data_IF_904104765422
#
_entry.id   IF_904104765422
#
_cell.length_a   1.000
_cell.length_b   1.000
_cell.length_c   1.000
_cell.angle_alpha   90.00
_cell.angle_beta   90.00
_cell.angle_gamma   90.00
#
_symmetry.space_group_name_H-M   'P 1'
#
loop_
_entity.id
_entity.type
_entity.pdbx_description
1 polymer ?
#
# COMPACT_ATOMS: atom_id res chain seq x y z
N UNK A 1 31.66 -54.77 34.46
CA UNK A 1 31.11 -53.19 34.92
C UNK A 1 29.81 -52.79 34.16
N UNK A 2 28.95 -53.87 34.13
CA UNK A 2 27.37 -53.59 33.34
C UNK A 2 26.47 -53.83 34.21
N UNK A 3 26.84 -54.34 35.52
CA UNK A 3 25.35 -54.48 36.09
C UNK A 3 24.90 -53.56 37.54
N UNK A 4 25.42 -52.37 37.19
CA UNK A 4 25.55 -51.81 37.94
C UNK A 4 24.44 -50.40 37.68
N UNK A 5 23.97 -50.40 36.72
CA UNK A 5 23.34 -49.12 36.13
C UNK A 5 21.70 -49.59 35.78
N UNK A 6 20.89 -51.06 36.49
CA UNK A 6 20.02 -51.20 36.23
C UNK A 6 18.74 -51.15 37.62
N UNK A 7 19.74 -50.71 38.13
CA UNK A 7 19.14 -50.44 40.10
C UNK A 7 18.45 -48.92 40.27
N UNK A 8 19.16 -47.73 39.60
CA UNK A 8 18.94 -46.49 39.54
C UNK A 8 17.58 -46.37 39.05
N UNK A 9 17.47 -46.62 37.75
CA UNK A 9 16.08 -46.41 36.83
C UNK A 9 15.07 -46.83 37.57
N UNK A 10 14.88 -47.70 38.57
CA UNK A 10 13.69 -48.06 38.73
C UNK A 10 13.27 -47.43 40.09
N UNK A 11 14.05 -46.37 40.42
CA UNK A 11 13.77 -45.37 41.93
C UNK A 11 13.47 -43.90 41.19
N UNK A 12 13.48 -43.81 40.17
CA UNK A 12 13.01 -42.52 39.52
C UNK A 12 11.68 -42.67 38.85
N UNK A 13 11.09 -43.40 38.32
CA UNK A 13 9.94 -43.91 37.87
C UNK A 13 8.81 -44.09 39.11
N UNK A 14 9.26 -44.44 40.27
CA UNK A 14 8.04 -44.40 40.94
C UNK A 14 7.90 -42.84 41.83
N UNK A 15 8.78 -41.45 41.51
CA UNK A 15 8.67 -40.53 41.94
C UNK A 15 8.01 -39.59 40.63
N UNK A 16 8.35 -40.03 39.39
CA UNK A 16 7.71 -39.43 38.45
C UNK A 16 6.35 -39.56 38.13
N UNK A 17 5.87 -40.72 38.86
CA UNK A 17 4.11 -41.33 38.60
C UNK A 17 3.46 -41.04 40.09
N UNK A 18 4.29 -39.75 41.27
CA UNK A 18 3.63 -39.50 42.52
C UNK A 18 3.59 -37.89 41.75
N UNK A 19 4.02 -37.82 41.14
CA UNK A 19 4.42 -35.93 40.58
C UNK A 19 3.44 -35.77 39.56
N UNK A 20 3.02 -36.56 38.76
CA UNK A 20 2.23 -36.33 37.64
C UNK A 20 0.68 -36.99 37.82
N UNK A 21 0.72 -37.14 39.46
CA UNK A 21 -0.80 -37.36 40.00
C UNK A 21 -1.13 -35.91 40.48
N UNK A 22 -0.75 -35.29 41.27
CA UNK A 22 -0.59 -33.90 41.75
C UNK A 22 -1.11 -33.21 40.76
N UNK A 23 -0.60 -33.19 39.54
CA UNK A 23 -0.41 -31.73 38.37
C UNK A 23 -1.45 -32.63 37.27
N UNK A 24 -1.90 -33.58 36.99
CA UNK A 24 -3.21 -33.94 36.77
C UNK A 24 -4.63 -33.69 37.21
N UNK A 25 -4.59 -33.29 38.64
CA UNK A 25 -5.77 -33.26 39.33
C UNK A 25 -6.54 -31.68 39.37
N UNK A 26 -5.97 -30.85 39.23
CA UNK A 26 -6.37 -29.27 38.92
C UNK A 26 -6.69 -29.42 37.83
N UNK A 27 -5.89 -29.57 36.77
CA UNK A 27 -6.63 -30.03 35.12
C UNK A 27 -7.93 -30.69 34.79
N UNK A 28 -7.92 -31.76 35.87
CA UNK A 28 -9.51 -32.36 35.52
C UNK A 28 -10.37 -31.68 36.02
N UNK A 29 -10.50 -31.17 37.05
CA UNK A 29 -11.41 -30.06 38.02
C UNK A 29 -11.59 -28.91 37.13
N UNK A 30 -10.76 -28.15 36.32
CA UNK A 30 -10.68 -27.03 35.42
C UNK A 30 -11.93 -27.62 34.26
N UNK A 31 -11.50 -28.78 33.55
CA UNK A 31 -12.19 -29.37 32.51
C UNK A 31 -13.56 -29.70 33.20
N UNK A 32 -14.02 -30.12 34.40
CA UNK A 32 -15.51 -30.45 34.58
C UNK A 32 -16.00 -29.22 34.98
N UNK A 33 -15.63 -28.37 35.72
CA UNK A 33 -16.58 -26.97 35.83
C UNK A 33 -16.43 -26.23 34.05
N UNK A 34 -15.65 -26.24 33.09
CA UNK A 34 -15.57 -25.84 31.87
C UNK A 34 -16.86 -27.29 31.09
N UNK A 35 -16.94 -27.81 31.25
CA UNK A 35 -18.22 -28.98 30.77
C UNK A 35 -19.38 -28.73 31.49
N UNK A 36 -19.18 -28.30 32.97
CA UNK A 36 -20.60 -28.02 33.43
C UNK A 36 -21.16 -26.74 33.25
N UNK A 37 -20.18 -25.81 32.93
CA UNK A 37 -20.67 -24.29 32.64
C UNK A 37 -21.14 -24.34 31.28
N UNK A 38 -20.30 -25.31 29.95
CA UNK A 38 -21.30 -24.64 28.77
C UNK A 38 -22.12 -26.29 28.98
N UNK A 39 -22.88 -26.77 29.57
CA UNK A 39 -24.37 -27.23 29.77
C UNK A 39 -25.22 -26.57 30.35
N UNK A 40 -24.73 -25.27 30.70
CA UNK A 40 -26.07 -24.35 31.77
C UNK A 40 -25.64 -23.27 30.60
N UNK A 41 -25.12 -23.13 29.61
CA UNK A 41 -25.10 -22.14 28.90
C UNK A 41 -26.14 -22.04 27.70
N UNK A 42 -26.45 -23.66 27.10
CA UNK A 42 -26.90 -23.93 26.37
C UNK A 42 -28.75 -24.23 26.06
N UNK A 43 -29.17 -23.55 27.67
CA UNK A 43 -30.54 -23.98 28.01
C UNK A 43 -31.28 -22.34 27.96
N UNK A 44 -29.97 -21.48 27.48
CA UNK A 44 -31.21 -20.48 27.68
C UNK A 44 -30.59 -19.93 26.13
N UNK A 45 -31.64 -20.07 24.86
CA UNK A 45 -31.61 -19.04 23.87
C UNK A 45 -33.40 -18.89 24.09
N UNK A 46 -33.69 -17.42 23.85
CA UNK A 46 -34.66 -17.28 23.45
C UNK A 46 -35.10 -17.05 22.10
N UNK A 47 -36.28 -17.91 21.77
CA UNK A 47 -36.58 -17.38 20.87
C UNK A 47 -37.55 -16.64 20.40
N UNK A 48 -37.32 -15.25 19.59
CA UNK A 48 -38.15 -14.21 19.14
C UNK A 48 -37.32 -13.96 17.39
N UNK A 49 -38.38 -14.44 16.28
CA UNK A 49 -38.55 -14.21 15.10
C UNK A 49 -39.44 -13.63 15.29
N UNK A 50 -39.83 -12.13 14.96
CA UNK A 50 -41.53 -11.71 14.70
C UNK A 50 -41.01 -10.71 13.25
N UNK A 51 -41.28 -11.45 12.20
CA UNK A 51 -41.31 -10.92 10.85
C UNK A 51 -43.35 -10.87 10.67
N UNK A 52 -43.11 -9.13 10.33
CA UNK A 52 -44.74 -9.17 9.83
C UNK A 52 -44.43 -9.04 8.63
N UNK A 53 -45.70 -9.59 7.73
CA UNK A 53 -45.52 -9.68 6.22
C UNK A 53 -46.63 -8.50 5.80
N UNK A 54 -46.02 -8.08 4.69
CA UNK A 54 -47.05 -7.11 4.05
C UNK A 54 -46.99 -7.87 2.34
N UNK A 55 -48.22 -8.05 1.89
CA UNK A 55 -48.70 -8.98 0.49
C UNK A 55 -48.90 -7.74 -0.72
N UNK A 56 -48.20 -8.41 -1.41
CA UNK A 56 -48.65 -7.75 -3.07
C UNK A 56 -48.15 -9.28 -4.11
N UNK A 57 -49.39 -9.76 -4.44
CA UNK A 57 -49.29 -10.88 -5.10
C UNK A 57 -48.94 -10.91 -6.55
N UNK A 58 -48.74 -12.18 -7.00
CA UNK A 58 -49.40 -12.67 -8.76
C UNK A 58 -49.11 -13.70 -8.71
N UNK A 59 -49.58 -15.12 -10.02
CA UNK A 59 -49.85 -16.00 -9.62
C UNK A 59 -49.15 -16.90 -9.92
N UNK A 60 -49.31 -17.92 -9.53
CA UNK A 60 -48.25 -19.84 -9.71
C UNK A 60 -48.10 -19.83 -10.87
N UNK A 61 -46.87 -20.44 -10.96
CA UNK A 61 -46.18 -21.64 -11.79
C UNK A 61 -45.62 -22.61 -11.21
N UNK A 62 -46.29 -24.24 -11.90
CA UNK A 62 -46.57 -25.27 -11.23
C UNK A 62 -44.98 -26.18 -11.32
N UNK A 63 -44.43 -26.29 -10.37
CA UNK A 63 -42.84 -27.12 -9.90
C UNK A 63 -42.63 -27.49 -8.58
N UNK A 64 -43.29 -29.01 -8.55
CA UNK A 64 -43.30 -29.82 -7.61
C UNK A 64 -41.88 -30.11 -6.72
N UNK A 65 -42.40 -30.36 -5.45
CA UNK A 65 -41.33 -30.59 -4.69
C UNK A 65 -41.03 -32.02 -4.48
N UNK A 66 -39.50 -32.18 -4.58
CA UNK A 66 -39.60 -34.27 -4.74
C UNK A 66 -39.19 -34.53 -2.91
N UNK A 67 -39.87 -35.28 -2.56
CA UNK A 67 -39.70 -36.01 -1.45
C UNK A 67 -38.51 -37.55 -1.63
N UNK A 68 -37.78 -37.15 -0.87
CA UNK A 68 -37.20 -38.33 0.14
C UNK A 68 -36.45 -38.07 1.02
N UNK A 69 -37.02 -38.30 2.26
CA UNK A 69 -36.42 -37.70 4.00
C UNK A 69 -36.17 -39.67 3.58
N UNK A 70 -34.43 -39.71 4.24
CA UNK A 70 -34.37 -41.24 4.75
C UNK A 70 -34.18 -40.82 5.89
N UNK A 71 -35.34 -41.56 6.82
CA UNK A 71 -34.99 -41.83 7.88
C UNK A 71 -33.95 -42.80 8.33
N UNK A 72 -32.78 -42.39 8.90
CA UNK A 72 -31.84 -43.39 9.12
C UNK A 72 -31.77 -43.94 11.01
N UNK A 73 -32.20 -45.02 11.29
CA UNK A 73 -32.81 -45.28 12.68
C UNK A 73 -30.73 -45.09 13.31
N UNK A 74 -31.03 -44.68 15.20
CA UNK A 74 -30.32 -44.42 15.66
C UNK A 74 -29.64 -45.95 15.68
N UNK A 75 -28.39 -46.47 15.89
CA UNK A 75 -27.16 -47.40 16.23
C UNK A 75 -27.03 -46.74 17.77
N UNK A 76 -26.93 -48.13 18.46
CA UNK A 76 -26.95 -48.23 19.97
C UNK A 76 -25.53 -48.54 19.19
N UNK A 77 -25.14 -47.89 20.86
CA UNK A 77 -23.26 -47.92 21.61
C UNK A 77 -22.55 -49.20 20.40
N UNK A 78 -21.09 -49.06 20.33
CA UNK A 78 -19.95 -49.89 21.56
C UNK A 78 -19.50 -48.46 22.07
N UNK A 79 -19.09 -48.69 23.11
CA UNK A 79 -18.28 -47.99 24.12
C UNK A 79 -17.01 -48.67 24.42
N UNK A 80 -16.14 -47.90 23.08
CA UNK A 80 -14.68 -47.99 23.50
C UNK A 80 -14.41 -47.02 23.83
N UNK A 81 -13.85 -47.02 25.52
CA UNK A 81 -13.43 -46.44 26.22
C UNK A 81 -11.27 -46.67 25.71
N UNK A 82 -10.94 -45.51 26.23
CA UNK A 82 -9.36 -45.78 26.61
C UNK A 82 -8.12 -45.75 25.56
N UNK A 83 -7.70 -44.86 26.01
CA UNK A 83 -6.18 -44.98 25.64
C UNK A 83 -5.97 -43.89 24.36
N UNK A 84 -6.03 -42.75 24.02
CA UNK A 84 -5.07 -41.84 23.69
C UNK A 84 -5.07 -40.31 24.02
N UNK A 85 -5.21 -39.89 24.96
CA UNK A 85 -5.74 -38.53 25.48
C UNK A 85 -3.92 -38.01 25.70
N UNK A 86 -2.93 -38.92 26.33
CA UNK A 86 -2.19 -38.70 26.84
C UNK A 86 -0.72 -38.64 25.56
N UNK A 87 -0.55 -39.28 24.40
CA UNK A 87 0.32 -39.28 23.44
C UNK A 87 0.44 -38.11 22.64
N UNK A 88 -1.00 -37.65 22.50
CA UNK A 88 -1.11 -36.33 21.77
C UNK A 88 -0.60 -35.04 22.21
N UNK A 89 -0.51 -35.25 23.76
CA UNK A 89 -0.35 -33.80 24.50
C UNK A 89 1.54 -34.16 24.45
N UNK A 90 2.09 -35.38 24.33
CA UNK A 90 3.67 -35.05 24.10
C UNK A 90 3.91 -34.55 22.29
N UNK A 91 3.15 -35.13 22.16
CA UNK A 91 3.50 -34.93 20.34
C UNK A 91 3.09 -33.03 20.13
N UNK A 92 2.73 -32.62 20.99
CA UNK A 92 2.38 -30.99 20.75
C UNK A 92 3.47 -30.32 21.82
N UNK A 93 4.25 -31.22 22.83
CA UNK A 93 5.06 -30.24 23.46
C UNK A 93 6.66 -30.54 22.80
N UNK A 94 6.96 -31.34 21.65
CA UNK A 94 7.67 -31.50 20.97
C UNK A 94 7.87 -30.80 19.47
N UNK A 95 6.68 -30.38 19.62
CA UNK A 95 6.81 -29.33 18.18
C UNK A 95 7.62 -27.84 18.88
N UNK A 96 8.82 -27.75 19.17
CA UNK A 96 8.91 -27.06 19.79
C UNK A 96 9.00 -25.95 18.02
N UNK A 97 8.76 -24.47 18.22
CA UNK A 97 8.81 -23.79 17.04
C UNK A 97 10.10 -23.63 16.44
N UNK A 98 10.61 -24.20 15.00
CA UNK A 98 11.65 -24.16 14.34
C UNK A 98 10.97 -22.61 13.57
N UNK A 99 11.86 -21.80 13.59
CA UNK A 99 11.19 -20.71 12.58
C UNK A 99 11.32 -21.39 11.44
N UNK A 100 11.18 -22.10 10.57
CA UNK A 100 10.68 -22.67 9.67
C UNK A 100 10.69 -21.58 8.61
N UNK A 101 11.84 -21.85 7.05
CA UNK A 101 11.43 -20.57 6.33
C UNK A 101 10.26 -21.35 5.47
N UNK A 102 9.44 -19.88 4.63
CA UNK A 102 8.51 -20.51 3.63
C UNK A 102 9.36 -20.89 2.21
N UNK A 103 10.37 -20.15 2.33
CA UNK A 103 11.08 -20.40 0.88
C UNK A 103 12.13 -20.49 1.43
N UNK A 104 13.08 -21.85 0.68
CA UNK A 104 14.63 -21.99 0.79
C UNK A 104 15.59 -21.50 -0.42
N UNK A 105 16.55 -21.00 -0.67
CA UNK A 105 17.66 -20.75 -1.77
C UNK A 105 18.64 -21.61 -1.26
N UNK A 106 19.59 -22.39 -1.73
CA UNK A 106 20.57 -23.19 -1.43
C UNK A 106 21.63 -22.68 -2.63
N UNK A 107 22.99 -22.27 -2.13
CA UNK A 107 23.64 -21.62 -3.41
C UNK A 107 25.17 -22.40 -2.83
N UNK A 108 25.42 -22.63 -4.14
CA UNK A 108 27.09 -23.59 -4.24
C UNK A 108 27.85 -22.13 -4.57
N UNK A 109 28.67 -21.82 -3.32
CA UNK A 109 29.70 -20.68 -4.23
C UNK A 109 30.87 -21.40 -4.49
N UNK A 110 31.27 -20.95 -5.78
CA UNK A 110 32.45 -21.23 -6.24
C UNK A 110 33.24 -20.41 -5.90
N UNK A 111 34.64 -20.62 -5.38
CA UNK A 111 35.55 -19.26 -4.36
C UNK A 111 36.08 -19.03 -5.09
N UNK A 112 36.20 -17.46 -5.33
CA UNK A 112 37.06 -17.01 -6.18
C UNK A 112 38.23 -16.71 -6.13
N UNK A 113 38.64 -16.38 -4.93
CA UNK A 113 39.87 -15.96 -4.32
C UNK A 113 40.20 -16.45 -3.13
N UNK A 114 41.09 -17.43 -2.40
CA UNK A 114 41.77 -17.64 -1.28
C UNK A 114 43.09 -17.21 -0.90
N UNK A 115 43.17 -16.46 0.10
CA UNK A 115 44.41 -16.38 0.57
C UNK A 115 44.79 -16.96 1.34
N UNK A 116 46.09 -17.52 1.66
CA UNK A 116 46.48 -17.84 3.23
C UNK A 116 47.55 -17.15 3.37
N UNK A 117 47.17 -17.26 5.02
CA UNK A 117 47.83 -16.50 5.75
C UNK A 117 48.86 -17.27 6.53
N UNK A 118 50.39 -16.98 6.76
CA UNK A 118 51.18 -17.75 7.39
C UNK A 118 50.80 -18.57 8.54
N UNK A 119 49.74 -17.79 9.05
CA UNK A 119 49.38 -18.66 10.18
C UNK A 119 48.35 -19.81 10.13
N UNK A 120 48.41 -20.46 8.89
CA UNK A 120 47.69 -21.40 8.99
C UNK A 120 45.83 -21.30 8.54
N UNK A 121 45.36 -19.58 8.93
CA UNK A 121 44.62 -19.47 8.34
C UNK A 121 44.02 -19.39 7.01
N UNK A 122 43.03 -20.16 6.41
CA UNK A 122 42.45 -20.02 5.37
C UNK A 122 41.50 -18.67 4.87
N UNK A 123 41.72 -17.41 4.33
CA UNK A 123 40.97 -16.08 4.22
C UNK A 123 40.06 -16.63 3.01
N UNK A 124 38.95 -16.92 2.87
CA UNK A 124 38.24 -16.86 1.26
C UNK A 124 37.62 -15.71 1.27
N UNK A 125 37.74 -14.74 0.39
CA UNK A 125 36.85 -13.88 -0.49
C UNK A 125 36.19 -15.03 -1.44
N UNK A 126 34.22 -14.65 -1.00
CA UNK A 126 33.25 -15.17 -1.69
C UNK A 126 32.72 -13.85 -2.10
N UNK A 127 32.11 -13.55 -3.48
CA UNK A 127 31.52 -12.99 -4.28
C UNK A 127 30.43 -13.31 -4.53
N UNK A 128 29.26 -13.15 -3.44
CA UNK A 128 27.64 -14.34 -3.75
C UNK A 128 27.29 -13.27 -5.18
N UNK A 129 26.13 -13.27 -6.11
CA UNK A 129 25.84 -12.70 -6.92
C UNK A 129 24.46 -13.70 -7.15
N UNK A 130 23.11 -13.49 -6.06
CA UNK A 130 22.30 -13.92 -6.09
C UNK A 130 20.56 -13.47 -6.30
N UNK A 131 19.88 -14.42 -6.80
CA UNK A 131 17.89 -13.68 -7.03
C UNK A 131 17.40 -14.24 -6.24
N UNK A 132 16.77 -13.86 -5.17
CA UNK A 132 16.06 -14.30 -4.04
C UNK A 132 14.51 -14.24 -4.48
N UNK A 133 13.03 -14.50 -4.47
CA UNK A 133 12.19 -14.05 -4.20
C UNK A 133 11.73 -13.83 -3.38
N UNK A 134 10.81 -12.37 -2.98
CA UNK A 134 10.53 -12.00 -1.71
C UNK A 134 9.76 -13.17 -1.01
N UNK A 135 9.70 -13.39 0.07
CA UNK A 135 8.63 -14.19 0.80
C UNK A 135 7.68 -13.00 0.84
N UNK A 136 5.73 -13.63 0.89
CA UNK A 136 5.18 -12.86 1.35
C UNK A 136 4.73 -11.99 2.85
N UNK A 137 4.20 -11.07 3.24
CA UNK A 137 4.67 -10.39 4.61
C UNK A 137 4.41 -11.40 5.51
N UNK A 138 5.07 -11.14 6.98
CA UNK A 138 5.00 -12.28 7.50
C UNK A 138 6.24 -13.28 7.68
N UNK A 139 6.00 -13.58 6.82
CA UNK A 139 7.01 -15.31 6.34
C UNK A 139 8.49 -14.66 5.65
N UNK A 140 9.35 -16.28 5.89
CA UNK A 140 10.87 -15.81 5.84
C UNK A 140 11.25 -16.22 4.64
N UNK A 141 12.07 -16.23 3.81
CA UNK A 141 13.06 -16.61 2.71
C UNK A 141 14.62 -16.93 3.47
N UNK A 142 15.32 -18.11 3.67
CA UNK A 142 16.37 -18.17 3.34
C UNK A 142 17.67 -18.51 2.87
N UNK A 143 18.54 -18.23 3.20
CA UNK A 143 19.86 -18.76 1.88
C UNK A 143 20.90 -18.83 2.80
N UNK A 144 21.06 -20.60 2.44
CA UNK A 144 21.80 -21.17 3.01
C UNK A 144 23.42 -20.91 2.33
N UNK A 145 24.33 -20.54 2.66
CA UNK A 145 25.40 -20.71 2.31
C UNK A 145 26.28 -21.95 2.43
N UNK A 146 26.86 -22.65 1.84
CA UNK A 146 27.46 -23.80 1.18
C UNK A 146 28.66 -23.86 0.88
N UNK A 147 29.82 -24.60 1.33
CA UNK A 147 31.37 -24.83 0.63
C UNK A 147 31.07 -25.74 0.02
N UNK A 148 32.10 -25.72 -0.76
CA UNK A 148 32.58 -26.85 -1.78
C UNK A 148 32.11 -28.19 -1.43
N UNK A 149 32.28 -28.70 -0.04
CA UNK A 149 31.84 -30.05 0.15
C UNK A 149 30.37 -29.75 1.15
N UNK A 150 29.79 -29.04 0.81
CA UNK A 150 28.15 -28.96 1.07
C UNK A 150 27.70 -28.91 2.20
N UNK A 151 28.56 -28.47 3.34
CA UNK A 151 28.59 -27.92 4.82
C UNK A 151 28.51 -26.77 4.33
N UNK A 152 27.21 -26.22 5.42
CA UNK A 152 26.85 -24.75 5.76
C UNK A 152 27.60 -23.91 6.71
N UNK A 153 27.98 -23.22 5.75
CA UNK A 153 29.03 -21.91 6.52
C UNK A 153 28.33 -20.70 7.31
N UNK A 154 27.13 -20.80 6.74
CA UNK A 154 25.89 -19.59 7.21
C UNK A 154 24.83 -19.56 6.86
N UNK A 155 23.72 -18.89 7.64
CA UNK A 155 22.64 -18.51 6.84
C UNK A 155 22.11 -17.19 6.49
N UNK A 156 21.41 -16.71 5.87
CA UNK A 156 21.05 -15.50 5.90
C UNK A 156 19.09 -15.61 5.82
N UNK A 157 18.84 -14.87 6.82
CA UNK A 157 17.03 -14.81 7.04
C UNK A 157 17.03 -13.93 6.84
N UNK A 158 15.94 -13.51 5.79
CA UNK A 158 15.43 -12.50 5.46
C UNK A 158 13.84 -12.96 5.28
N UNK A 159 13.10 -11.85 6.44
CA UNK A 159 12.12 -11.62 6.80
C UNK A 159 11.23 -10.24 6.01
N UNK A 160 9.91 -10.73 5.23
CA UNK A 160 9.55 -9.54 5.07
C UNK A 160 8.27 -8.99 5.97
N UNK A 161 8.48 -7.51 6.53
CA UNK A 161 7.81 -7.19 7.22
C UNK A 161 6.14 -6.04 6.66
N UNK A 162 7.19 -5.27 5.46
CA UNK A 162 5.85 -4.83 4.74
C UNK A 162 6.29 -4.64 3.48
N UNK A 163 5.39 -5.39 2.27
CA UNK A 163 5.20 -4.52 0.80
C UNK A 163 4.41 -3.44 0.32
N UNK A 164 4.62 -2.35 0.23
CA UNK A 164 3.65 -1.23 0.40
C UNK A 164 3.92 -0.36 -1.49
N UNK A 165 3.16 -0.51 -1.75
CA UNK A 165 2.85 0.24 -3.19
C UNK A 165 2.40 2.05 -2.78
N UNK A 166 3.41 2.96 -3.08
CA UNK A 166 3.16 4.22 -2.96
C UNK A 166 2.59 4.94 -3.93
N UNK A 167 1.93 5.38 -4.19
CA UNK A 167 1.31 6.42 -5.27
C UNK A 167 2.19 7.57 -5.60
N UNK A 168 2.83 7.84 -6.61
CA UNK A 168 2.61 8.98 -7.18
C UNK A 168 1.99 10.09 -7.61
N UNK A 169 1.34 11.16 -6.53
CA UNK A 169 0.46 11.83 -6.74
C UNK A 169 0.57 12.81 -7.72
N UNK A 170 -0.48 12.79 -8.58
CA UNK A 170 -0.29 13.81 -9.92
C UNK A 170 -1.36 14.61 -9.51
N UNK A 171 -1.62 15.86 -9.22
CA UNK A 171 -2.92 16.71 -9.00
C UNK A 171 -3.45 16.92 -9.72
N UNK A 172 -4.65 16.89 -10.37
CA UNK A 172 -5.61 17.00 -11.59
C UNK A 172 -6.26 18.40 -11.56
N UNK A 173 -6.90 18.58 -10.67
CA UNK A 173 -7.55 19.72 -9.90
C UNK A 173 -8.47 20.29 -8.45
N UNK A 174 -8.85 20.97 -8.28
CA UNK A 174 -9.61 21.30 -7.46
C UNK A 174 -10.92 21.48 -7.57
N UNK A 175 -11.99 20.83 -6.82
CA UNK A 175 -13.56 20.77 -6.78
C UNK A 175 -14.14 22.08 -5.60
N UNK A 176 -15.25 22.30 -5.57
CA UNK A 176 -16.07 22.98 -4.63
C UNK A 176 -16.93 22.29 -4.40
N UNK A 177 -17.52 22.16 -3.00
CA UNK A 177 -19.00 21.91 -2.80
C UNK A 177 -19.61 22.85 -3.24
N UNK A 178 -20.13 22.48 -4.74
CA UNK A 178 -20.77 23.52 -5.25
C UNK A 178 -22.34 23.47 -5.09
N UNK A 179 -22.78 24.83 -5.37
CA UNK A 179 -24.39 24.94 -5.16
C UNK A 179 -24.88 26.29 -6.33
N UNK A 180 -26.00 26.01 -6.69
CA UNK A 180 -26.61 26.88 -8.06
C UNK A 180 -27.17 28.11 -7.21
N UNK A 181 -27.28 29.43 -7.55
CA UNK A 181 -27.80 30.45 -7.50
C UNK A 181 -28.19 31.24 -8.63
N UNK A 182 -29.56 31.87 -9.08
CA UNK A 182 -30.12 31.98 -9.94
C UNK A 182 -30.69 33.28 -9.56
N UNK A 183 -30.58 34.31 -10.43
CA UNK A 183 -30.85 35.83 -10.23
C UNK A 183 -31.85 36.06 -11.32
N UNK A 184 -33.01 36.22 -11.29
CA UNK A 184 -33.47 37.15 -12.78
C UNK A 184 -34.08 38.86 -12.31
N UNK A 185 -33.98 39.60 -13.35
CA UNK A 185 -34.15 41.02 -13.38
C UNK A 185 -34.68 40.75 -14.82
N UNK A 186 -35.93 41.99 -14.18
CA UNK A 186 -37.09 42.03 -15.81
C UNK A 186 -36.97 43.44 -16.12
N UNK A 187 -36.36 43.99 -17.38
CA UNK A 187 -36.72 45.18 -17.46
C UNK A 187 -37.44 45.85 -18.67
N UNK A 188 -38.09 46.73 -18.54
CA UNK A 188 -39.28 47.38 -19.49
C UNK A 188 -38.37 47.38 -20.95
N UNK A 189 -39.06 46.96 -21.82
CA UNK A 189 -38.41 47.30 -23.40
C UNK A 189 -38.53 48.96 -23.28
N UNK A 190 -37.27 50.13 -23.80
CA UNK A 190 -37.24 51.46 -24.13
C UNK A 190 -37.17 51.53 -25.63
N UNK A 191 -37.49 51.98 -26.08
CA UNK A 191 -37.24 52.82 -27.44
C UNK A 191 -35.90 53.63 -27.22
N UNK A 192 -35.61 54.15 -26.64
CA UNK A 192 -34.59 55.48 -26.68
C UNK A 192 -33.20 54.47 -26.53
N UNK A 193 -32.23 55.07 -27.39
CA UNK A 193 -30.87 54.81 -27.27
C UNK A 193 -29.93 54.34 -25.69
N UNK A 194 -29.60 53.64 -25.27
CA UNK A 194 -29.07 53.51 -24.29
C UNK A 194 -29.37 52.66 -23.16
N UNK A 195 -30.19 51.91 -23.35
CA UNK A 195 -31.16 51.32 -22.60
C UNK A 195 -30.62 49.87 -22.58
N UNK A 196 -30.31 48.59 -21.81
CA UNK A 196 -29.87 46.99 -22.22
C UNK A 196 -31.06 46.49 -22.69
N UNK A 197 -32.32 46.59 -22.62
CA UNK A 197 -33.46 46.21 -23.63
C UNK A 197 -34.27 47.12 -24.53
N UNK A 198 -33.88 46.49 -25.55
CA UNK A 198 -34.43 47.21 -27.26
C UNK A 198 -34.57 46.08 -28.12
N UNK A 199 -35.14 46.59 -29.01
CA UNK A 199 -36.05 45.73 -29.43
C UNK A 199 -35.48 44.25 -30.69
N UNK A 200 -34.06 43.98 -30.06
CA UNK A 200 -33.55 42.61 -30.54
C UNK A 200 -32.61 42.13 -29.42
N UNK A 201 -32.60 43.24 -28.30
CA UNK A 201 -31.61 42.88 -27.21
C UNK A 201 -31.56 41.32 -26.86
N UNK A 202 -32.60 40.42 -26.53
CA UNK A 202 -32.30 39.16 -26.31
C UNK A 202 -31.51 38.10 -27.05
N UNK A 203 -32.15 38.60 -28.57
CA UNK A 203 -31.80 37.52 -29.28
C UNK A 203 -30.06 37.40 -29.77
N UNK A 204 -29.66 39.19 -29.54
CA UNK A 204 -27.86 39.07 -29.76
C UNK A 204 -27.35 38.62 -28.61
N UNK A 205 -28.43 38.27 -27.03
CA UNK A 205 -27.38 37.65 -25.77
C UNK A 205 -26.70 37.15 -26.33
N UNK A 206 -25.18 36.73 -25.57
CA UNK A 206 -24.34 35.86 -25.18
C UNK A 206 -24.47 35.17 -23.81
N UNK A 207 -24.32 32.97 -23.89
CA UNK A 207 -24.01 33.20 -22.30
C UNK A 207 -22.91 33.67 -21.17
N UNK A 208 -21.99 34.23 -22.05
CA UNK A 208 -21.23 35.01 -21.47
C UNK A 208 -20.86 36.96 -20.94
N UNK A 209 -22.13 36.65 -21.33
CA UNK A 209 -22.54 38.84 -21.04
C UNK A 209 -23.21 38.87 -19.96
N UNK A 210 -22.28 40.24 -19.53
CA UNK A 210 -22.29 40.96 -18.55
C UNK A 210 -24.15 41.53 -18.09
N UNK A 211 -24.83 41.45 -17.52
CA UNK A 211 -26.07 42.15 -17.01
C UNK A 211 -25.36 43.01 -16.13
N UNK A 212 -25.69 44.47 -16.02
CA UNK A 212 -25.75 45.30 -15.11
C UNK A 212 -26.26 45.18 -13.73
N UNK A 213 -27.26 44.39 -13.37
CA UNK A 213 -28.06 43.84 -12.66
C UNK A 213 -27.28 43.01 -11.80
N UNK A 214 -26.72 42.36 -12.45
CA UNK A 214 -25.76 41.16 -11.36
C UNK A 214 -23.68 41.53 -11.02
N UNK A 215 -23.77 43.15 -11.33
CA UNK A 215 -22.28 43.43 -11.52
C UNK A 215 -21.37 42.90 -10.34
N UNK A 216 -22.08 43.05 -9.11
CA UNK A 216 -21.07 42.63 -8.38
C UNK A 216 -20.61 41.01 -8.46
N UNK A 217 -21.38 39.60 -9.19
CA UNK A 217 -21.25 39.11 -9.76
C UNK A 217 -20.48 38.37 -10.55
N UNK A 218 -20.25 39.40 -10.78
CA UNK A 218 -19.41 38.89 -12.48
C UNK A 218 -17.80 38.03 -12.25
N UNK A 219 -17.06 37.98 -11.52
CA UNK A 219 -16.19 37.23 -11.17
C UNK A 219 -16.11 35.99 -10.57
N UNK A 220 -16.99 35.36 -10.79
CA UNK A 220 -17.68 34.04 -10.07
C UNK A 220 -18.49 33.08 -11.34
N UNK A 221 -18.04 32.09 -11.24
CA UNK A 221 -18.38 31.32 -12.57
C UNK A 221 -19.85 31.12 -12.57
N UNK A 222 -20.17 31.06 -13.89
CA UNK A 222 -21.83 31.89 -13.95
C UNK A 222 -22.02 31.80 -15.90
N UNK A 223 -23.33 31.91 -15.92
CA UNK A 223 -23.83 31.87 -17.32
C UNK A 223 -25.25 32.66 -16.95
N UNK A 224 -25.00 34.02 -18.30
CA UNK A 224 -26.30 34.65 -18.19
C UNK A 224 -27.14 34.20 -19.28
N UNK A 225 -28.64 34.95 -19.58
CA UNK A 225 -29.32 34.32 -20.48
C UNK A 225 -30.50 35.92 -20.56
N UNK A 226 -30.62 35.89 -21.86
CA UNK A 226 -31.90 36.65 -21.82
C UNK A 226 -33.15 36.27 -22.44
N UNK A 227 -34.39 36.07 -22.10
CA UNK A 227 -35.54 35.54 -23.18
C UNK A 227 -36.69 36.82 -22.95
N UNK A 228 -37.11 37.14 -24.13
CA UNK A 228 -38.39 37.85 -24.37
C UNK A 228 -39.52 37.75 -23.78
N UNK A 229 -39.72 38.63 -22.74
CA UNK A 229 -41.57 38.19 -22.21
C UNK A 229 -42.75 38.68 -22.99
N UNK A 230 -43.65 38.51 -21.95
CA UNK A 230 -44.99 39.71 -22.75
C UNK A 230 -44.79 40.82 -22.05
N UNK A 231 -45.55 42.08 -22.97
CA UNK A 231 -44.96 43.18 -22.13
C UNK A 231 -45.45 43.49 -20.83
N UNK A 232 -45.02 43.80 -19.80
CA UNK A 232 -45.47 44.18 -18.69
C UNK A 232 -45.58 45.72 -18.27
N UNK A 233 -45.12 46.15 -19.36
CA UNK A 233 -44.91 47.77 -19.36
C UNK A 233 -45.58 48.65 -20.53
N UNK A 234 -45.72 50.12 -20.50
CA UNK A 234 -46.04 51.07 -20.88
C UNK A 234 -46.27 51.07 -22.50
N UNK A 235 -45.41 50.36 -23.09
CA UNK A 235 -45.43 50.05 -24.57
C UNK A 235 -45.81 48.57 -24.63
N UNK A 236 -47.10 48.57 -25.77
CA UNK A 236 -47.65 47.17 -25.42
C UNK A 236 -47.49 46.26 -26.64
N UNK A 237 -46.65 46.77 -27.75
CA UNK A 237 -46.40 46.39 -28.74
C UNK A 237 -44.72 45.97 -28.91
N UNK A 238 -44.49 46.02 -27.94
CA UNK A 238 -42.49 45.62 -27.90
C UNK A 238 -42.69 44.56 -26.36
N UNK A 239 -41.76 43.56 -26.86
CA UNK A 239 -41.55 42.65 -25.51
C UNK A 239 -41.01 42.85 -24.58
N UNK A 240 -41.02 42.67 -23.51
CA UNK A 240 -39.81 43.24 -22.07
C UNK A 240 -38.71 41.90 -21.94
N UNK A 241 -38.03 42.27 -21.62
CA UNK A 241 -36.57 41.21 -21.82
C UNK A 241 -36.41 40.67 -19.82
N UNK A 242 -36.19 39.62 -20.39
CA UNK A 242 -36.00 38.74 -18.62
C UNK A 242 -34.73 38.56 -18.82
N UNK A 243 -33.46 38.99 -18.43
CA UNK A 243 -32.00 38.94 -17.72
C UNK A 243 -32.05 38.08 -16.93
N UNK A 244 -31.70 36.69 -17.20
CA UNK A 244 -31.22 35.75 -16.14
C UNK A 244 -29.78 35.75 -15.57
N UNK A 245 -29.20 35.22 -14.46
CA UNK A 245 -27.85 34.52 -14.51
C UNK A 245 -27.96 33.59 -13.30
N UNK A 246 -26.99 32.44 -13.84
CA UNK A 246 -27.04 31.11 -12.82
C UNK A 246 -25.28 31.58 -12.63
N UNK A 247 -25.53 31.42 -11.34
CA UNK A 247 -23.93 31.79 -10.67
C UNK A 247 -24.06 30.22 -9.66
N UNK A 248 -22.37 29.96 -10.04
CA UNK A 248 -21.87 28.65 -9.07
C UNK A 248 -21.68 29.05 -7.88
N UNK A 249 -22.36 28.63 -6.55
CA UNK A 249 -21.56 29.22 -5.51
C UNK A 249 -21.14 28.13 -4.35
N UNK A 250 -19.59 28.25 -3.66
CA UNK A 250 -19.35 27.15 -2.22
C UNK A 250 -20.06 28.15 -1.05
N UNK A 251 -21.29 27.68 -0.87
CA UNK A 251 -21.96 28.32 0.52
C UNK A 251 -20.76 27.56 1.55
N UNK A 252 -20.41 26.26 1.41
CA UNK A 252 -19.71 25.81 2.89
C UNK A 252 -18.30 26.60 3.42
N UNK A 253 -17.56 26.88 1.77
CA UNK A 253 -16.05 27.57 1.64
C UNK A 253 -15.17 26.49 1.46
N UNK A 254 -15.79 24.78 1.59
CA UNK A 254 -15.19 23.76 1.43
C UNK A 254 -14.59 22.75 0.15
N UNK A 255 -13.36 23.08 -0.11
CA UNK A 255 -12.63 22.33 -1.38
C UNK A 255 -12.04 21.00 -1.15
N UNK A 256 -12.11 20.60 -2.11
CA UNK A 256 -11.33 18.99 -2.51
C UNK A 256 -10.40 18.93 -3.40
N UNK A 257 -9.40 18.74 -3.25
CA UNK A 257 -8.31 18.02 -4.21
C UNK A 257 -8.47 16.55 -4.84
N UNK A 258 -8.69 16.42 -6.68
CA UNK A 258 -8.83 15.16 -6.85
C UNK A 258 -7.52 15.44 -7.87
N UNK A 259 -6.66 14.13 -7.35
CA UNK A 259 -5.14 13.43 -8.04
C UNK A 259 -5.76 12.03 -8.77
N UNK A 260 -4.83 11.70 -9.35
CA UNK A 260 -4.57 10.78 -9.54
C UNK A 260 -3.25 9.88 -9.62
N UNK A 261 -2.93 8.79 -9.44
CA UNK A 261 -1.83 8.02 -9.01
C UNK A 261 -1.25 7.57 -10.44
N UNK A 262 -0.56 7.88 -11.51
CA UNK A 262 0.16 7.44 -12.55
C UNK A 262 1.31 6.34 -12.89
N UNK A 263 1.97 6.86 -11.70
CA UNK A 263 2.92 5.64 -10.75
C UNK A 263 2.63 4.87 -9.79
N UNK A 264 3.09 4.14 -9.77
CA UNK A 264 3.44 3.17 -8.27
C UNK A 264 4.65 2.54 -7.73
N UNK A 265 5.35 3.29 -6.93
CA UNK A 265 6.68 2.87 -6.02
C UNK A 265 6.64 1.82 -5.62
N UNK A 266 7.63 0.79 -5.49
CA UNK A 266 7.61 0.07 -4.48
C UNK A 266 8.09 0.13 -3.26
N UNK A 267 7.89 -0.03 -2.05
CA UNK A 267 8.61 0.00 -0.67
C UNK A 267 8.33 -0.85 0.17
N UNK A 268 9.62 -2.12 0.07
CA UNK A 268 9.66 -2.94 1.05
C UNK A 268 10.48 -2.67 2.33
N UNK A 269 9.81 -2.94 3.40
CA UNK A 269 10.36 -3.68 4.40
C UNK A 269 11.24 -4.73 4.97
N UNK A 270 12.35 -5.02 4.98
CA UNK A 270 12.43 -6.36 5.25
C UNK A 270 13.47 -6.33 6.11
N UNK A 271 13.44 -7.27 7.26
CA UNK A 271 14.10 -7.84 8.42
C UNK A 271 15.13 -8.43 7.82
N UNK A 272 16.26 -8.79 7.65
CA UNK A 272 17.87 -9.58 7.54
C UNK A 272 18.35 -10.03 8.71
N UNK A 273 18.21 -11.43 9.19
CA UNK A 273 19.40 -11.82 10.29
C UNK A 273 20.21 -13.03 9.52
N UNK A 274 21.94 -12.20 9.63
CA UNK A 274 22.82 -12.92 8.96
C UNK A 274 23.46 -14.02 10.89
N UNK A 275 23.25 -14.97 10.20
CA UNK A 275 23.30 -16.60 10.97
C UNK A 275 25.31 -16.98 10.57
N UNK A 276 25.92 -16.23 11.20
CA UNK A 276 27.31 -16.88 10.56
C UNK A 276 28.20 -17.53 12.04
N UNK A 277 28.24 -18.92 11.62
CA UNK A 277 28.44 -19.27 12.90
C UNK A 277 27.71 -19.11 13.79
N UNK A 278 28.17 -18.29 15.37
CA UNK A 278 27.53 -18.38 16.78
C UNK A 278 26.84 -16.65 16.62
N UNK A 279 27.70 -16.06 15.60
CA UNK A 279 26.90 -14.77 15.74
C UNK A 279 25.76 -14.40 14.88
N UNK A 280 24.80 -14.17 15.75
CA UNK A 280 23.06 -13.64 15.26
C UNK A 280 23.31 -11.85 14.87
N UNK A 281 23.49 -11.44 13.80
CA UNK A 281 22.98 -10.28 13.46
C UNK A 281 21.52 -10.27 13.31
N UNK A 282 20.62 -9.23 13.31
CA UNK A 282 19.32 -8.46 12.76
C UNK A 282 19.72 -7.57 12.33
N UNK A 283 19.30 -6.81 10.86
CA UNK A 283 19.23 -5.58 10.93
C UNK A 283 17.72 -5.29 10.09
N UNK A 284 17.00 -3.91 9.66
CA UNK A 284 15.83 -3.69 9.26
C UNK A 284 16.21 -3.05 8.47
N UNK A 285 15.82 -3.17 6.79
CA UNK A 285 16.17 -2.66 5.83
C UNK A 285 15.29 -2.50 5.15
N UNK A 286 14.84 -0.90 4.39
CA UNK A 286 13.82 -0.66 3.40
C UNK A 286 14.78 -0.36 2.31
N UNK A 287 13.93 -0.51 1.09
CA UNK A 287 14.70 -0.37 0.22
C UNK A 287 13.48 0.21 -0.83
N UNK A 288 13.68 0.67 -2.28
CA UNK A 288 12.47 1.19 -3.22
C UNK A 288 13.08 0.70 -4.79
N UNK A 289 12.25 0.72 -5.44
CA UNK A 289 12.38 0.67 -6.89
C UNK A 289 13.56 1.37 -7.41
N UNK A 290 14.67 0.77 -7.74
CA UNK A 290 15.93 1.55 -8.37
C UNK A 290 16.84 2.01 -7.65
N UNK A 291 16.89 1.67 -5.90
CA UNK A 291 17.62 1.93 -4.95
C UNK A 291 18.04 0.81 -4.32
N UNK A 292 19.67 0.85 -4.18
CA UNK A 292 19.84 0.01 -3.11
C UNK A 292 20.29 -0.31 -1.70
N UNK A 293 20.14 -0.73 -0.86
CA UNK A 293 20.54 -0.60 0.69
C UNK A 293 21.59 -1.61 1.18
N UNK A 294 22.87 -1.25 1.68
CA UNK A 294 23.90 -1.76 2.07
C UNK A 294 23.71 -2.43 3.66
N UNK A 295 23.76 -3.82 4.03
CA UNK A 295 23.81 -4.35 5.53
C UNK A 295 25.19 -5.52 5.30
N UNK A 296 25.96 -4.85 6.53
CA UNK A 296 27.12 -5.94 6.90
C UNK A 296 28.22 -6.04 5.78
N UNK A 297 28.61 -5.02 4.52
CA UNK A 297 28.87 -5.60 2.95
C UNK A 297 27.80 -6.22 2.01
N UNK A 298 26.99 -6.58 2.32
CA UNK A 298 25.68 -7.05 1.37
C UNK A 298 25.07 -6.16 0.99
N UNK A 299 24.82 -5.75 -0.44
CA UNK A 299 23.90 -4.58 -1.07
C UNK A 299 22.69 -5.91 -1.65
N UNK A 300 21.35 -4.90 -1.03
CA UNK A 300 20.43 -5.76 -1.86
C UNK A 300 19.88 -4.16 -2.37
N UNK A 301 19.16 -5.07 -3.80
CA UNK A 301 18.46 -4.20 -4.77
C UNK A 301 17.32 -5.17 -5.18
N UNK A 302 16.13 -3.81 -5.27
CA UNK A 302 15.17 -4.66 -6.15
C UNK A 302 15.07 -4.72 -7.94
N UNK A 303 14.90 -5.93 -8.61
CA UNK A 303 15.26 -6.02 -9.51
C UNK A 303 13.77 -5.73 -10.46
N UNK A 304 13.14 -6.90 -9.64
CA UNK A 304 11.97 -6.74 -10.21
C UNK A 304 10.71 -6.82 -9.43
N UNK A 305 9.21 -6.45 -9.68
CA UNK A 305 8.17 -6.87 -8.72
C UNK A 305 7.00 -6.59 -10.27
N UNK A 306 6.17 -8.00 -9.74
CA UNK A 306 4.97 -7.75 -10.57
C UNK A 306 3.57 -7.01 -10.23
N UNK A 307 3.36 -5.82 -10.70
CA UNK A 307 2.38 -5.49 -10.11
C UNK A 307 0.80 -6.01 -10.36
N UNK A 308 -0.05 -5.94 -9.23
CA UNK A 308 -0.75 -7.27 -9.10
C UNK A 308 -2.21 -6.28 -10.34
N UNK A 309 -2.95 -6.03 -10.72
CA UNK A 309 -4.01 -5.60 -11.51
C UNK A 309 -4.51 -4.90 -10.59
N UNK A 310 -4.54 -3.73 -10.47
CA UNK A 310 -5.41 -2.89 -9.31
C UNK A 310 -6.37 -2.13 -10.45
N UNK A 311 -7.77 -2.91 -10.21
CA UNK A 311 -8.95 -1.82 -10.94
C UNK A 311 -8.98 -0.55 -10.61
N UNK A 312 -8.43 -0.26 -9.11
CA UNK A 312 -8.39 0.92 -8.55
C UNK A 312 -7.71 2.26 -9.54
N UNK A 313 -7.15 1.70 -10.73
CA UNK A 313 -5.67 2.70 -11.35
C UNK A 313 -6.34 3.56 -12.27
N UNK A 314 -7.94 2.89 -12.82
CA UNK A 314 -8.45 4.30 -13.53
C UNK A 314 -9.46 5.00 -12.55
N UNK A 315 -9.62 4.72 -11.15
CA UNK A 315 -9.92 5.63 -10.08
C UNK A 315 -9.68 7.05 -10.03
N UNK A 316 -10.18 8.09 -9.58
CA UNK A 316 -9.43 9.42 -9.06
C UNK A 316 -9.43 9.01 -7.50
N UNK A 317 -8.96 9.81 -6.87
CA UNK A 317 -9.13 9.99 -5.70
C UNK A 317 -9.19 11.12 -4.88
N UNK A 318 -9.99 11.36 -4.35
CA UNK A 318 -10.66 12.87 -3.45
C UNK A 318 -9.87 12.72 -2.25
N UNK A 319 -9.80 14.14 -1.91
CA UNK A 319 -9.24 14.46 -0.59
C UNK A 319 -9.56 15.67 -0.09
N UNK A 320 -9.98 16.24 1.03
CA UNK A 320 -10.39 17.68 1.66
C UNK A 320 -9.27 17.83 2.67
N UNK A 321 -7.42 17.06 2.79
CA UNK A 321 -6.39 16.75 3.83
C UNK A 321 -6.86 16.05 4.71
N UNK A 322 -8.13 15.57 5.42
CA UNK A 322 -8.14 14.84 6.85
C UNK A 322 -8.80 13.38 6.17
N UNK A 323 -9.96 13.84 5.25
CA UNK A 323 -10.19 12.10 4.57
C UNK A 323 -10.30 12.32 3.51
N UNK A 324 -9.80 10.97 2.85
CA UNK A 324 -9.84 10.67 1.05
C UNK A 324 -10.40 9.49 1.31
N UNK A 325 -10.90 9.36 -0.40
CA UNK A 325 -11.80 8.57 -0.93
C UNK A 325 -11.63 8.27 -2.54
N UNK A 326 -11.87 7.30 -2.69
CA UNK A 326 -11.45 6.42 -4.22
C UNK A 326 -12.86 6.41 -4.93
N UNK A 327 -12.93 6.97 -6.27
CA UNK A 327 -13.94 7.49 -6.39
C UNK A 327 -13.98 7.49 -8.51
N UNK A 328 -14.80 7.32 -9.27
CA UNK A 328 -14.59 7.86 -10.48
C UNK A 328 -14.58 9.41 -11.08
N UNK A 329 -13.73 9.81 -11.47
CA UNK A 329 -14.07 11.27 -12.05
C UNK A 329 -13.49 11.81 -13.59
N UNK A 330 -13.90 12.30 -13.72
CA UNK A 330 -13.39 13.38 -14.98
C UNK A 330 -12.02 13.77 -15.32
N UNK A 331 -11.30 12.96 -16.46
CA UNK A 331 -9.83 14.15 -16.27
C UNK A 331 -9.78 15.55 -16.51
N UNK A 332 -9.00 16.01 -16.79
CA UNK A 332 -8.11 17.51 -16.83
C UNK A 332 -9.24 18.13 -18.24
N UNK A 333 -10.25 18.94 -17.67
CA UNK A 333 -10.69 19.55 -18.74
C UNK A 333 -11.99 18.89 -19.55
N UNK A 334 -12.46 17.43 -19.08
CA UNK A 334 -13.76 16.24 -19.24
C UNK A 334 -14.70 17.72 -18.24
N UNK A 335 -15.64 17.50 -19.05
CA UNK A 335 -16.47 18.04 -17.96
C UNK A 335 -18.35 17.27 -18.02
N UNK A 336 -18.23 15.47 -18.32
CA UNK A 336 -19.46 14.84 -18.02
C UNK A 336 -19.89 15.05 -16.92
N UNK A 337 -21.57 14.84 -16.86
CA UNK A 337 -21.92 14.90 -15.80
C UNK A 337 -21.82 13.54 -14.81
N UNK A 338 -22.63 13.67 -13.38
CA UNK A 338 -22.74 12.24 -12.81
C UNK A 338 -21.05 11.65 -12.12
N UNK A 339 -20.31 12.63 -12.74
CA UNK A 339 -18.61 12.10 -11.82
C UNK A 339 -18.09 13.12 -11.53
N UNK A 340 -17.02 12.80 -10.71
CA UNK A 340 -16.37 14.18 -9.90
C UNK A 340 -15.64 14.87 -10.69
N UNK A 341 -15.52 16.47 -10.57
CA UNK A 341 -14.86 17.09 -12.20
C UNK A 341 -15.81 17.22 -12.66
N UNK A 342 -16.81 17.51 -12.41
CA UNK A 342 -18.13 18.53 -13.11
C UNK A 342 -17.63 19.81 -12.80
N UNK A 343 -17.64 20.52 -12.47
CA UNK A 343 -16.56 21.44 -11.78
C UNK A 343 -15.10 21.34 -12.08
N UNK A 344 -14.23 22.51 -12.54
CA UNK A 344 -13.01 22.21 -12.33
C UNK A 344 -12.39 23.60 -12.06
N UNK A 345 -11.13 23.38 -10.83
CA UNK A 345 -10.28 24.56 -10.70
C UNK A 345 -9.35 24.36 -10.61
N UNK A 346 -7.98 25.33 -11.22
CA UNK A 346 -6.83 25.03 -11.17
C UNK A 346 -6.18 25.19 -9.77
N UNK A 347 -7.10 26.24 -8.67
CA UNK A 347 -6.24 26.38 -7.33
C UNK A 347 -7.18 25.86 -6.53
N UNK A 348 -7.08 25.41 -5.25
CA UNK A 348 -8.02 25.66 -4.17
C UNK A 348 -8.88 27.03 -3.88
N UNK A 349 -7.74 27.72 -3.98
CA UNK A 349 -8.82 29.46 -3.83
C UNK A 349 -9.54 29.80 -4.83
N UNK A 350 -9.57 29.56 -5.76
CA UNK A 350 -10.10 29.56 -7.29
C UNK A 350 -11.58 28.48 -6.96
N UNK A 351 -11.45 26.98 -6.13
CA UNK A 351 -12.75 26.50 -5.74
C UNK A 351 -13.07 27.46 -4.53
N UNK A 352 -12.86 27.78 -3.17
CA UNK A 352 -13.61 28.00 -2.58
C UNK A 352 -14.18 29.26 -2.55
N UNK A 353 -13.76 30.35 -3.85
CA UNK A 353 -14.47 31.20 -4.73
C UNK A 353 -15.56 31.17 -5.36
N UNK A 354 -14.95 29.62 -6.51
CA UNK A 354 -15.52 29.38 -7.59
C UNK A 354 -15.26 30.78 -8.64
N UNK A 355 -14.30 31.00 -8.77
CA UNK A 355 -13.93 32.40 -9.74
C UNK A 355 -13.92 32.21 -11.21
N UNK A 356 -13.99 32.91 -11.83
CA UNK A 356 -13.99 32.34 -13.57
C UNK A 356 -13.08 31.78 -14.17
N UNK A 357 -12.15 31.09 -13.37
CA UNK A 357 -10.74 30.14 -13.53
C UNK A 357 -11.05 29.23 -13.79
N UNK A 358 -12.39 28.71 -12.64
CA UNK A 358 -12.66 27.29 -13.00
C UNK A 358 -13.43 27.30 -13.78
N UNK A 359 -13.71 25.67 -14.35
CA UNK A 359 -14.14 26.03 -15.97
C UNK A 359 -15.65 24.62 -15.92
N UNK A 360 -16.80 24.56 -16.16
CA UNK A 360 -18.05 24.09 -15.65
C UNK A 360 -18.79 23.93 -16.55
N UNK A 361 -20.06 23.09 -17.29
CA UNK A 361 -20.45 23.10 -18.30
C UNK A 361 -22.42 23.89 -17.78
N UNK A 362 -22.80 24.59 -18.80
CA UNK A 362 -23.86 25.21 -18.73
C UNK A 362 -25.06 24.43 -18.77
N UNK A 363 -24.96 23.13 -18.90
CA UNK A 363 -25.73 21.68 -19.07
C UNK A 363 -26.03 21.01 -17.58
N UNK A 364 -25.14 21.63 -16.70
CA UNK A 364 -24.83 21.06 -15.37
C UNK A 364 -26.47 21.40 -14.56
N UNK A 365 -26.86 22.42 -15.46
CA UNK A 365 -27.99 23.66 -14.37
C UNK A 365 -29.51 23.32 -15.11
N UNK A 366 -30.78 22.79 -14.45
CA UNK A 366 -31.75 22.50 -15.49
C UNK A 366 -31.81 24.80 -14.92
N UNK A 367 -32.47 24.90 -15.97
CA UNK A 367 -33.09 26.32 -15.74
C UNK A 367 -34.36 26.45 -16.44
N UNK A 368 -35.57 27.38 -15.77
CA UNK A 368 -36.91 27.25 -16.16
C UNK A 368 -36.96 28.33 -15.91
N UNK A 369 -37.21 29.32 -16.92
CA UNK A 369 -37.56 30.69 -17.00
C UNK A 369 -39.29 31.18 -17.10
N UNK A 370 -40.16 31.42 -16.05
CA UNK A 370 -41.08 32.20 -16.31
C UNK A 370 -41.51 33.28 -16.18
N UNK A 371 -42.52 33.91 -16.67
CA UNK A 371 -43.15 34.84 -16.12
C UNK A 371 -42.81 35.50 -14.34
N UNK A 372 -42.76 34.92 -13.64
CA UNK A 372 -42.46 35.09 -12.23
C UNK A 372 -40.86 35.08 -11.73
N UNK A 373 -40.06 34.81 -12.86
CA UNK A 373 -38.30 34.87 -12.70
C UNK A 373 -37.81 33.74 -13.12
N UNK A 374 -36.77 33.27 -12.69
CA UNK A 374 -35.63 31.95 -12.86
C UNK A 374 -35.85 30.90 -11.88
N UNK A 375 -36.43 29.78 -11.93
CA UNK A 375 -35.72 28.62 -11.53
C UNK A 375 -34.63 27.95 -11.81
N UNK A 376 -34.01 27.50 -10.96
CA UNK A 376 -32.52 26.69 -11.22
C UNK A 376 -32.75 25.27 -10.64
N UNK A 377 -32.72 23.86 -11.23
CA UNK A 377 -32.41 23.04 -10.16
C UNK A 377 -31.07 22.21 -11.21
N UNK A 378 -30.32 21.50 -10.02
CA UNK A 378 -28.84 21.51 -10.27
C UNK A 378 -28.71 19.77 -9.67
N UNK A 379 -28.71 18.98 -10.71
CA UNK A 379 -27.92 17.39 -9.75
C UNK A 379 -26.57 17.10 -9.66
N UNK A 380 -25.97 17.96 -9.32
CA UNK A 380 -24.00 18.31 -9.06
C UNK A 380 -24.27 17.34 -7.86
N UNK A 381 -23.05 16.55 -8.46
CA UNK A 381 -22.36 15.95 -7.38
C UNK A 381 -21.72 16.28 -6.15
N UNK A 382 -22.19 15.73 -4.72
CA UNK A 382 -21.59 16.51 -3.71
C UNK A 382 -20.89 15.40 -3.10
N UNK A 383 -19.01 16.12 -3.16
CA UNK A 383 -17.88 15.74 -2.97
C UNK A 383 -17.91 15.20 -1.22
N UNK A 384 -18.64 16.15 -0.39
CA UNK A 384 -18.92 15.47 0.95
C UNK A 384 -19.15 14.10 0.98
N UNK A 385 -20.71 13.75 0.37
CA UNK A 385 -21.16 12.50 0.22
C UNK A 385 -20.44 11.36 -0.16
N UNK A 386 -19.70 11.69 -1.49
CA UNK A 386 -18.35 10.20 -1.78
C UNK A 386 -17.43 10.66 -0.38
N UNK A 387 -16.90 11.16 0.07
CA UNK A 387 -16.03 11.13 1.29
C UNK A 387 -16.59 10.27 2.51
N UNK A 388 -17.99 10.34 2.99
CA UNK A 388 -18.68 9.53 3.97
C UNK A 388 -18.54 8.08 2.71
N UNK A 389 -19.05 7.60 1.92
CA UNK A 389 -19.76 6.65 0.91
C UNK A 389 -18.26 5.87 0.99
N UNK A 390 -17.67 6.25 0.68
CA UNK A 390 -16.32 5.74 -0.04
C UNK A 390 -14.69 5.71 0.69
N UNK A 391 -15.12 6.02 1.90
CA UNK A 391 -13.57 6.45 2.62
C UNK A 391 -12.80 5.61 2.66
N UNK A 392 -11.52 5.65 2.53
CA UNK A 392 -10.26 4.70 2.74
C UNK A 392 -10.59 5.03 4.48
N UNK A 393 -9.68 4.15 4.67
CA UNK A 393 -9.22 2.18 4.19
C UNK A 393 -10.06 1.42 3.46
N UNK A 394 -9.79 1.03 2.09
CA UNK A 394 -10.61 0.21 1.22
C UNK A 394 -9.66 -1.44 1.06
N UNK A 395 -10.41 -1.84 1.76
CA UNK A 395 -9.86 -3.34 1.25
C UNK A 395 -10.18 -3.84 -0.13
N UNK A 396 -9.35 -4.13 -0.75
CA UNK A 396 -9.50 -5.25 -2.46
C UNK A 396 -9.00 -6.01 -2.30
N UNK A 397 -9.57 -6.98 -3.34
CA UNK A 397 -9.18 -8.40 -3.43
C UNK A 397 -7.74 -9.09 -2.88
N UNK A 398 -6.22 -8.08 -3.72
CA UNK A 398 -5.39 -8.05 -3.66
C UNK A 398 -4.73 -7.29 -2.54
N UNK A 399 -5.54 -6.98 -1.76
CA UNK A 399 -4.44 -5.82 -0.77
C UNK A 399 -5.50 -5.09 -0.10
N UNK A 400 -5.14 -3.68 0.32
CA UNK A 400 -5.86 -2.40 1.63
C UNK A 400 -5.04 -1.95 0.98
N UNK A 401 -6.06 -0.52 0.65
CA UNK A 401 -5.72 0.81 -0.20
C UNK A 401 -6.13 1.86 1.25
N UNK A 402 -5.13 1.84 1.75
CA UNK A 402 -4.51 3.25 3.01
C UNK A 402 -4.63 4.80 2.57
N UNK A 403 -5.09 5.73 3.35
CA UNK A 403 -4.88 6.97 3.46
C UNK A 403 -3.17 7.01 4.09
N UNK A 404 -2.01 7.77 3.71
CA UNK A 404 -0.79 8.77 4.05
C UNK A 404 -1.13 10.21 3.92
N UNK A 405 -0.13 10.86 4.36
CA UNK A 405 0.09 11.76 4.89
C UNK A 405 -0.09 12.94 3.64
N UNK A 406 0.58 12.17 2.37
CA UNK A 406 0.16 13.38 1.01
C UNK A 406 -0.40 12.58 -0.36
N UNK A 407 -0.64 11.44 -0.29
CA UNK A 407 -1.08 9.96 -1.17
C UNK A 407 -1.44 9.05 -0.58
N UNK A 408 -1.66 8.11 -1.13
CA UNK A 408 -2.87 7.15 -0.86
C UNK A 408 -1.47 5.75 -0.77
N UNK A 409 -1.41 4.99 -0.17
CA UNK A 409 -0.66 3.73 -0.09
C UNK A 409 -1.00 2.33 -0.39
N UNK A 410 -0.61 1.45 -1.11
CA UNK A 410 -1.19 0.12 -1.69
C UNK A 410 -0.67 -0.94 -0.61
N UNK A 411 -0.74 -1.51 0.45
CA UNK A 411 -0.62 -2.57 1.09
C UNK A 411 -1.18 -3.82 0.20
N UNK A 412 0.19 -4.58 0.40
CA UNK A 412 -0.65 -5.72 -0.94
C UNK A 412 -0.15 -6.97 0.39
N UNK A 413 -1.25 -7.74 0.00
CA UNK A 413 -1.47 -9.04 0.92
C UNK A 413 -1.13 -10.46 0.38
N UNK A 414 -1.12 -10.15 -1.05
CA UNK A 414 -0.67 -11.41 -1.94
C UNK A 414 0.65 -11.17 -1.84
N UNK A 415 0.98 -12.72 -2.45
CA UNK A 415 2.33 -12.94 -3.02
C UNK A 415 2.58 -11.95 -3.78
N UNK A 416 3.24 -10.76 -3.95
CA UNK A 416 3.95 -10.38 -5.18
C UNK A 416 5.51 -11.26 -5.08
N UNK A 417 5.37 -11.83 -6.67
CA UNK A 417 7.27 -12.15 -6.68
C UNK A 417 7.56 -10.67 -6.96
N UNK A 418 8.65 -10.13 -5.64
CA UNK A 418 9.47 -9.37 -5.82
C UNK A 418 11.39 -10.22 -6.16
N UNK A 419 11.72 -9.77 -6.60
CA UNK A 419 13.56 -10.25 -7.06
C UNK A 419 14.40 -9.17 -6.25
N UNK A 420 15.40 -10.06 -5.24
CA UNK A 420 16.47 -9.28 -4.20
C UNK A 420 17.37 -9.82 -5.26
N UNK A 421 18.99 -8.59 -6.07
CA UNK A 421 20.01 -8.95 -6.26
C UNK A 421 20.74 -8.98 -4.68
N UNK A 422 20.99 -9.83 -4.53
CA UNK A 422 22.23 -9.74 -3.08
C UNK A 422 23.28 -9.75 -3.85
N UNK A 423 24.77 -8.46 -3.58
CA UNK A 423 25.88 -8.58 -4.03
C UNK A 423 27.03 -8.32 -2.81
N UNK A 424 27.47 -9.27 -2.31
CA UNK A 424 28.47 -9.30 -1.19
C UNK A 424 29.69 -10.05 -0.85
N UNK A 425 30.30 -9.46 0.22
CA UNK A 425 31.91 -10.62 0.03
C UNK A 425 31.80 -10.64 1.63
N UNK A 426 32.14 -11.92 2.12
CA UNK A 426 32.42 -12.37 3.54
C UNK A 426 34.08 -12.04 3.31
N UNK A 427 35.04 -11.83 4.80
CA UNK A 427 36.39 -12.54 4.83
C UNK A 427 37.37 -11.26 4.01
N UNK A 428 36.89 -10.12 3.16
CA UNK A 428 37.51 -8.82 2.92
C UNK A 428 37.99 -8.89 3.51
N UNK A 429 39.72 -8.68 3.67
CA UNK A 429 40.81 -7.57 3.94
C UNK A 429 41.59 -6.86 2.58
N UNK A 430 41.57 -5.82 2.36
CA UNK A 430 41.93 -5.35 0.77
C UNK A 430 43.40 -5.11 2.24
N UNK A 431 44.17 -5.99 0.76
CA UNK A 431 45.75 -5.82 1.04
C UNK A 431 46.40 -4.59 1.15
N UNK A 432 47.29 -4.18 1.83
CA UNK A 432 47.89 -2.79 2.11
C UNK A 432 48.91 -2.68 0.50
N UNK A 433 49.11 -1.05 0.24
CA UNK A 433 50.10 -0.55 -0.67
C UNK A 433 50.88 -0.51 -0.02
N UNK A 434 52.25 -0.93 -0.59
CA UNK A 434 53.37 -0.23 0.30
C UNK A 434 54.22 0.62 -1.57
N UNK A 435 53.66 1.89 -1.01
CA UNK A 435 54.82 3.18 -2.05
C UNK A 435 55.92 2.97 -1.51
N UNK A 436 57.46 2.66 -2.45
CA UNK A 436 58.50 3.11 -2.22
C UNK A 436 58.97 3.80 -3.02
N UNK A 437 59.75 5.27 -2.65
CA UNK A 437 59.87 6.27 -3.53
C UNK A 437 61.98 6.27 -3.30
N UNK A 438 62.52 5.78 -3.97
CA UNK A 438 64.16 5.55 -4.28
C UNK A 438 64.53 6.57 -5.03
N UNK A 439 65.52 7.55 -4.30
CA UNK A 439 66.23 8.48 -5.58
C UNK A 439 68.06 7.99 -5.45
N UNK A 440 69.12 8.03 -5.93
CA UNK A 440 70.57 7.95 -5.65
C UNK A 440 70.45 9.07 -6.51
N UNK A 441 72.15 9.71 -5.64
CA UNK A 441 73.00 10.62 -5.53
C UNK A 441 73.76 10.46 -6.95
N UNK A 442 73.71 8.86 -7.90
CA UNK A 442 74.88 9.12 -9.08
C UNK A 442 75.17 8.08 -9.04
N UNK A 443 74.98 7.00 -8.22
CA UNK A 443 75.32 5.26 -7.91
C UNK A 443 74.32 4.21 -8.29
N UNK A 444 74.22 3.35 -8.98
CA UNK A 444 73.05 2.35 -8.90
C UNK A 444 73.48 1.85 -7.93
N UNK A 445 72.67 1.72 -7.32
CA UNK A 445 72.30 0.94 -5.88
C UNK A 445 71.18 -0.07 -6.47
N UNK A 446 71.60 -1.29 -5.19
CA UNK A 446 70.66 -2.26 -4.71
C UNK A 446 70.04 -2.06 -3.52
N UNK A 447 69.04 -1.72 -3.21
CA UNK A 447 67.97 -2.22 -2.09
C UNK A 447 66.99 -3.70 -1.69
N UNK A 448 67.46 -4.22 -0.76
CA UNK A 448 66.98 -5.32 -0.05
C UNK A 448 65.96 -4.94 0.73
N UNK A 449 64.75 -5.56 0.12
CA UNK A 449 63.62 -5.51 1.42
C UNK A 449 63.34 -7.16 1.93
N UNK A 450 63.87 -7.00 3.36
CA UNK A 450 63.52 -9.14 3.40
C UNK A 450 62.56 -8.35 4.66
N UNK A 451 61.46 -9.22 5.06
CA UNK A 451 60.35 -9.47 5.89
C UNK A 451 60.84 -10.95 6.76
N UNK A 452 61.60 -10.89 6.88
CA UNK A 452 62.11 -12.56 8.07
C UNK A 452 60.94 -13.12 8.55
N UNK A 453 59.67 -12.63 8.82
CA UNK A 453 58.22 -13.55 9.32
C UNK A 453 57.57 -14.02 8.40
N UNK A 454 57.52 -13.21 7.40
CA UNK A 454 56.82 -13.75 5.80
C UNK A 454 57.91 -14.60 4.66
N UNK A 455 58.86 -14.89 5.16
CA UNK A 455 60.03 -15.37 4.26
C UNK A 455 59.92 -14.39 2.92
N UNK A 456 59.75 -13.22 2.43
CA UNK A 456 60.22 -12.64 1.41
C UNK A 456 61.00 -11.90 1.40
N UNK A 457 61.53 -11.93 0.28
CA UNK A 457 62.91 -10.98 -0.71
C UNK A 457 62.82 -10.76 -1.56
N UNK A 458 63.22 -9.49 -1.27
CA UNK A 458 62.83 -8.87 -3.23
C UNK A 458 64.07 -7.81 -3.19
N UNK A 459 64.78 -7.67 -4.33
CA UNK A 459 66.15 -7.32 -4.37
C UNK A 459 65.32 -6.02 -5.27
N UNK A 460 65.55 -4.64 -5.39
CA UNK A 460 64.89 -3.84 -6.08
C UNK A 460 66.72 -3.00 -6.31
N UNK A 461 66.90 -2.83 -7.70
CA UNK A 461 67.79 -2.09 -8.48
C UNK A 461 67.35 -0.49 -8.93
N UNK A 462 68.17 0.52 -8.04
CA UNK A 462 67.90 1.32 -8.18
C UNK A 462 69.13 2.53 -9.50
N UNK A 463 68.14 2.76 -10.22
CA UNK A 463 69.02 3.89 -11.25
C UNK A 463 69.36 4.88 -10.53
N UNK A 464 69.82 5.82 -11.12
CA UNK A 464 70.41 7.44 -11.34
C UNK A 464 68.89 8.27 -11.28
N UNK A 465 68.13 7.36 -11.85
CA UNK A 465 66.63 8.41 -11.96
C UNK A 465 65.48 7.96 -11.07
N UNK A 466 64.88 8.60 -10.36
CA UNK A 466 63.99 8.69 -9.13
C UNK A 466 62.95 7.64 -9.82
N UNK A 467 62.83 6.67 -9.05
CA UNK A 467 61.59 5.80 -9.68
C UNK A 467 60.82 5.47 -8.29
N UNK A 468 59.76 5.28 -8.64
CA UNK A 468 58.70 5.12 -7.27
C UNK A 468 58.00 3.84 -8.20
N UNK A 469 58.49 2.89 -6.80
CA UNK A 469 57.64 1.04 -7.64
C UNK A 469 55.96 0.76 -6.38
N UNK A 470 55.44 0.77 -6.92
CA UNK A 470 54.27 0.35 -6.10
C UNK A 470 54.27 -1.21 -6.54
N UNK A 471 54.73 -1.30 -4.70
CA UNK A 471 54.31 -3.16 -4.05
C UNK A 471 52.98 -3.26 -3.65
N UNK A 472 52.45 -4.38 -4.85
CA UNK A 472 50.83 -4.74 -4.32
C UNK A 472 51.33 -5.93 -3.21
N UNK A 473 51.39 -6.16 -2.33
CA UNK A 473 51.56 -7.05 -1.16
C UNK A 473 49.96 -7.73 -0.36
N UNK A 474 49.64 -8.40 -1.36
CA UNK A 474 48.70 -9.49 -1.08
C UNK A 474 48.77 -10.88 0.11
#
# INVERSE_FOLDING_TARGET
MITGFILTGVYTIRTIIGISWYLTWPLRICIRVITQRRKNRTAIIPTTIQDDNVELGTPLEDLRPNYYATVSRGIRRHRNRLLLPGGLLIIAILINTCDSCSNFAMMSTSTTDCIYSHEQQRTCQVRINTRLAISPVGQGSCLHITDSRSQTLGTITIQTQSIVLRCQKELLYHIPRASVKCDSSHECCNILQGHECTYNSCSDFGINDTIKAFGSISNTLGWSSCTPVLPGCFWPQTHDCQSSRITIINPTGQTYSVYTCPEWVYAVKLKVGFHLGANVTTDTISFFAGKSASVHKVNFSLISASVPPIPALEECIISNGFKTALTPCNIRGELSTKHVGEIQCNTGMDATHVSNNCIGGFDLVQAQIDDNGIRCNSNLMDPELILQTNQLPLKLETGVLLPSDDSVNYEVSSSAILEIQMEGCYSCKGGSTLFIHAETDGASTTATIECQEVAYFTSIHITSVPTTLQLIMK
#
